data_IF_013113881700
#
_entry.id   IF_013113881700
#
_cell.length_a   1.000
_cell.length_b   1.000
_cell.length_c   1.000
_cell.angle_alpha   90.00
_cell.angle_beta   90.00
_cell.angle_gamma   90.00
#
_symmetry.space_group_name_H-M   'P 1'
#
loop_
_entity.id
_entity.type
_entity.pdbx_description
1 polymer ?
#
# COMPACT_ATOMS: atom_id res chain seq x y z
N UNK A 1 -7.49 1.37 -6.28
CA UNK A 1 -5.53 0.58 -6.88
C UNK A 1 -4.83 1.22 -7.25
N UNK A 2 -5.05 2.15 -7.78
CA UNK A 2 -3.76 3.26 -8.11
C UNK A 2 -3.05 3.58 -6.75
N UNK A 3 -3.25 4.47 -6.14
CA UNK A 3 -3.23 4.98 -4.53
C UNK A 3 -2.44 3.59 -3.65
N UNK A 4 -2.72 2.28 -3.89
CA UNK A 4 -2.02 1.02 -3.60
C UNK A 4 -0.61 1.46 -3.90
N UNK A 5 -0.31 0.91 -5.28
CA UNK A 5 0.46 0.39 -6.26
C UNK A 5 1.25 1.84 -5.53
N UNK A 6 0.97 3.50 -6.00
CA UNK A 6 1.85 4.52 -5.38
C UNK A 6 2.28 4.05 -4.14
N UNK A 7 1.86 3.82 -2.77
CA UNK A 7 2.34 3.28 -1.62
C UNK A 7 3.15 2.72 -1.19
N UNK A 8 2.87 1.27 -1.78
CA UNK A 8 3.40 -0.06 -1.82
C UNK A 8 5.09 0.25 -2.40
N UNK A 9 5.33 0.96 -3.90
CA UNK A 9 6.48 1.18 -4.71
C UNK A 9 6.91 2.09 -3.55
N UNK A 10 7.06 3.25 -3.22
CA UNK A 10 7.47 3.90 -2.16
C UNK A 10 8.08 3.49 -1.44
N UNK A 11 7.32 2.68 -0.32
CA UNK A 11 7.95 2.60 0.78
C UNK A 11 8.89 0.85 0.21
N UNK A 12 8.50 0.22 -0.84
CA UNK A 12 9.76 -0.74 -0.96
C UNK A 12 11.14 -0.78 -1.52
N UNK A 13 10.82 1.07 -2.34
CA UNK A 13 12.30 1.51 -2.60
C UNK A 13 12.62 2.91 -1.69
N UNK A 14 13.42 3.09 -0.81
CA UNK A 14 13.73 3.95 -0.36
C UNK A 14 14.75 4.85 -0.80
N UNK A 15 14.17 6.07 -1.20
CA UNK A 15 15.79 7.08 -1.89
C UNK A 15 15.02 6.92 -3.32
N UNK A 16 14.63 5.81 -3.96
CA UNK A 16 13.93 5.96 -5.32
C UNK A 16 13.19 7.41 -6.11
N UNK A 17 11.87 7.98 -5.02
CA UNK A 17 11.18 8.59 -5.00
C UNK A 17 11.38 9.79 -3.85
N UNK A 18 10.75 10.89 -4.53
CA UNK A 18 10.95 12.41 -3.39
C UNK A 18 9.73 12.36 -3.15
N UNK A 19 8.60 11.90 -3.08
CA UNK A 19 7.72 11.93 -2.23
C UNK A 19 6.25 11.34 -3.10
N UNK A 20 5.20 11.14 -1.89
CA UNK A 20 3.76 9.93 -2.49
C UNK A 20 3.02 10.74 -2.39
N UNK A 21 1.89 10.61 -2.75
CA UNK A 21 0.36 11.12 -2.37
C UNK A 21 -0.55 9.95 -2.98
N UNK A 22 -2.00 9.75 -2.72
CA UNK A 22 -2.71 9.02 -2.68
C UNK A 22 -4.09 9.68 -2.73
N UNK A 23 -5.16 9.53 -3.70
CA UNK A 23 -6.36 9.57 -3.17
C UNK A 23 -7.22 8.22 -3.10
N UNK A 24 -8.25 7.74 -2.08
CA UNK A 24 -9.02 6.68 -1.61
C UNK A 24 -7.77 5.36 -1.87
N UNK A 25 -6.65 5.52 -1.41
CA UNK A 25 -5.79 4.62 -1.38
C UNK A 25 -6.54 3.38 -1.02
N UNK A 26 -5.89 1.82 -1.52
CA UNK A 26 -6.48 0.40 -0.94
C UNK A 26 -5.04 0.43 0.16
N UNK A 27 -4.98 0.76 1.52
CA UNK A 27 -3.85 1.12 2.19
C UNK A 27 -3.45 -0.36 2.97
N UNK A 28 -4.80 -1.25 2.83
CA UNK A 28 -4.48 -2.90 3.78
C UNK A 28 -5.42 -3.38 3.09
N UNK A 29 -4.52 -4.08 1.48
CA UNK A 29 -5.13 -4.91 0.79
C UNK A 29 -5.13 -6.19 1.89
N UNK A 30 -3.97 -6.95 2.56
CA UNK A 30 -4.35 -7.67 2.96
C UNK A 30 -5.85 -8.46 3.54
N UNK A 31 -6.47 -7.23 4.25
CA UNK A 31 -7.31 -6.96 5.23
C UNK A 31 -8.61 -6.43 4.59
N UNK A 32 -9.13 -6.92 3.35
CA UNK A 32 -9.85 -6.66 2.31
C UNK A 32 -10.58 -7.49 1.17
N UNK A 33 -11.71 -7.17 0.89
CA UNK A 33 -12.48 -8.19 0.38
C UNK A 33 -11.78 -8.10 -1.14
N UNK A 34 -11.09 -6.93 -1.89
CA UNK A 34 -11.07 -6.41 -2.52
C UNK A 34 -9.31 -7.20 -2.80
N UNK A 35 -8.36 -6.88 -1.99
CA UNK A 35 -7.10 -7.08 -1.91
C UNK A 35 -7.32 -9.18 -1.42
N UNK A 36 -8.03 -9.48 -1.08
CA UNK A 36 -7.61 -10.82 -0.45
C UNK A 36 -8.06 -11.79 -2.03
N UNK A 37 -8.74 -10.94 -2.77
CA UNK A 37 -9.55 -11.87 -4.02
C UNK A 37 -8.61 -11.34 -4.66
N UNK A 38 -7.65 -10.65 -4.93
CA UNK A 38 -6.94 -10.54 -6.02
C UNK A 38 -5.23 -11.00 -5.54
N UNK A 39 -5.03 -11.29 -4.26
CA UNK A 39 -3.70 -11.21 -3.77
C UNK A 39 -3.82 -13.17 -3.92
N UNK A 40 -5.13 -13.63 -3.03
CA UNK A 40 -5.34 -15.57 -3.97
C UNK A 40 -5.28 -15.34 -5.32
N UNK A 41 -5.12 -14.86 -6.11
CA UNK A 41 -5.35 -14.91 -7.61
C UNK A 41 -3.89 -15.00 -7.76
N UNK A 42 -3.42 -14.16 -7.46
CA UNK A 42 -1.83 -13.69 -7.98
C UNK A 42 -1.01 -13.73 -7.30
N UNK A 43 -0.83 -14.36 -5.75
CA UNK A 43 -0.13 -14.26 -5.11
C UNK A 43 0.35 -15.94 -4.44
N UNK A 44 1.29 -16.67 -4.23
CA UNK A 44 1.42 -18.09 -3.56
C UNK A 44 0.97 -18.62 -2.55
N UNK A 45 1.18 -17.84 -1.65
CA UNK A 45 0.85 -17.69 -0.03
C UNK A 45 0.41 -16.58 0.21
N UNK A 46 -0.42 -16.35 1.44
CA UNK A 46 -0.87 -15.07 2.36
C UNK A 46 0.54 -14.57 3.28
N UNK A 47 1.95 -15.69 3.54
CA UNK A 47 3.10 -14.97 3.93
C UNK A 47 3.26 -13.90 2.87
N UNK A 48 3.09 -14.00 1.47
CA UNK A 48 3.20 -13.54 1.03
C UNK A 48 3.13 -11.45 0.20
N UNK A 49 1.78 -11.42 1.22
CA UNK A 49 0.83 -10.39 1.12
C UNK A 49 1.27 -9.04 2.20
N UNK A 50 2.58 -9.30 2.58
CA UNK A 50 2.97 -8.06 3.49
C UNK A 50 3.81 -7.31 2.69
N UNK A 51 4.06 -8.43 1.76
CA UNK A 51 4.99 -7.47 0.62
C UNK A 51 4.71 -6.93 -0.36
N UNK A 52 3.88 -6.31 -0.43
CA UNK A 52 2.61 -6.06 -1.18
C UNK A 52 1.17 -5.20 -0.29
N UNK A 53 1.74 -5.27 0.97
CA UNK A 53 0.66 -4.00 1.72
C UNK A 53 1.16 -3.43 2.49
N UNK A 54 0.59 -1.70 1.84
CA UNK A 54 1.48 -0.52 2.53
C UNK A 54 1.35 -0.20 4.07
N UNK A 55 0.26 -1.40 4.99
CA UNK A 55 -0.15 -0.97 6.40
C UNK A 55 0.93 -2.37 7.05
N UNK A 56 1.38 -3.23 6.17
CA UNK A 56 2.29 -3.86 6.97
C UNK A 56 3.95 -3.20 6.27
N UNK A 57 4.12 -2.71 5.09
CA UNK A 57 5.05 -2.30 4.69
C UNK A 57 5.66 -1.56 5.14
N UNK A 58 5.13 -0.41 5.80
CA UNK A 58 5.16 0.93 7.05
C UNK A 58 5.90 0.65 8.34
N UNK A 59 5.21 -0.72 8.43
CA UNK A 59 6.01 -1.23 9.92
C UNK A 59 7.34 -1.31 9.86
N UNK A 60 7.95 -1.78 8.86
CA UNK A 60 9.47 -2.09 8.73
C UNK A 60 10.03 -1.17 7.86
N UNK A 61 9.47 0.21 8.01
CA UNK A 61 10.24 1.05 6.76
C UNK A 61 11.10 1.90 7.61
N UNK A 62 12.38 1.88 6.35
CA UNK A 62 13.84 2.45 7.49
C UNK A 62 14.51 3.76 6.58
N UNK A 63 13.63 3.77 6.28
CA UNK A 63 14.30 5.57 4.81
C UNK A 63 13.93 6.32 6.24
N UNK A 64 14.41 7.72 4.84
CA UNK A 64 13.91 9.33 5.52
C UNK A 64 12.03 8.92 5.87
N UNK A 65 12.38 10.07 6.92
CA UNK A 65 11.28 10.82 7.64
C UNK A 65 10.01 10.53 6.30
N UNK A 66 8.76 9.61 6.63
CA UNK A 66 7.66 9.71 5.68
C UNK A 66 6.93 11.02 5.96
N UNK A 67 6.58 11.97 4.93
CA UNK A 67 5.71 12.96 4.74
C UNK A 67 4.88 12.37 3.72
N UNK A 68 3.53 11.99 3.94
CA UNK A 68 2.62 10.99 2.99
C UNK A 68 1.61 11.89 2.74
N UNK A 69 1.36 12.37 2.12
CA UNK A 69 -0.44 13.35 1.70
C UNK A 69 -1.23 12.01 1.00
N UNK A 70 -2.82 11.82 2.24
CA UNK A 70 -3.31 11.05 1.43
C UNK A 70 -5.05 11.59 1.50
N UNK A 71 -5.67 11.76 0.37
CA UNK A 71 -7.11 12.45 0.21
C UNK A 71 -8.18 11.46 0.14
N UNK A 72 -9.32 11.32 0.87
CA UNK A 72 -10.55 10.35 1.22
C UNK A 72 -11.86 11.13 0.81
N UNK A 73 -12.51 11.05 -0.16
CA UNK A 73 -13.73 11.21 -0.08
C UNK A 73 -14.59 10.47 1.15
N UNK A 74 -15.59 11.67 1.67
CA UNK A 74 -16.06 10.83 3.41
C UNK A 74 -17.62 10.00 2.59
N UNK A 75 -17.94 10.44 1.03
CA UNK A 75 -19.13 9.82 0.56
C UNK A 75 -18.45 8.67 -0.36
N UNK A 76 -17.28 8.02 -0.13
CA UNK A 76 -16.81 6.95 -0.89
C UNK A 76 -17.14 5.84 -0.35
N UNK A 77 -17.93 4.71 -1.36
CA UNK A 77 -18.52 3.64 -0.71
C UNK A 77 -17.65 2.11 -0.74
#
# INVERSE_FOLDING_TARGET
MGGHGALTLFLKNPGMYKSVSAFSPISNPSACPWGEKAFTGYLSSKSEWASYDATELVKNYTGAPLDILIDVGTGDN
#
